data_IF_497990152179
#
_entry.id   IF_497990152179
#
_cell.length_a   1.000
_cell.length_b   1.000
_cell.length_c   1.000
_cell.angle_alpha   90.00
_cell.angle_beta   90.00
_cell.angle_gamma   90.00
#
_symmetry.space_group_name_H-M   'P 1'
#
loop_
_entity.id
_entity.type
_entity.pdbx_description
1 polymer ?
#
# COMPACT_ATOMS: atom_id res chain seq x y z
N UNK A 1 -9.16 12.34 0.19
CA UNK A 1 -9.98 11.47 -0.49
C UNK A 1 -11.11 11.07 0.93
N UNK A 2 -11.55 11.75 1.30
CA UNK A 2 -12.83 11.51 2.03
C UNK A 2 -14.14 10.13 1.67
N UNK A 3 -13.09 9.11 1.43
CA UNK A 3 -13.40 7.83 0.69
C UNK A 3 -12.96 6.47 1.19
N UNK A 4 -13.54 5.57 1.52
CA UNK A 4 -13.01 3.96 2.41
C UNK A 4 -11.64 3.55 0.75
N UNK A 5 -11.04 2.93 1.47
CA UNK A 5 -9.92 2.08 0.74
C UNK A 5 -8.86 3.06 -0.28
N UNK A 6 -9.13 4.02 -0.58
CA UNK A 6 -8.82 5.33 -1.40
C UNK A 6 -6.73 5.26 -1.22
N UNK A 7 -6.32 4.77 -0.34
CA UNK A 7 -5.08 4.58 0.14
C UNK A 7 -3.83 3.45 -0.09
N UNK A 8 -4.08 3.55 -1.99
CA UNK A 8 -3.57 2.07 -2.72
C UNK A 8 -2.76 2.73 -3.56
N UNK A 9 -1.62 1.99 -3.79
CA UNK A 9 -0.10 2.14 -4.68
C UNK A 9 -1.01 2.70 -6.26
N UNK A 10 -2.35 1.47 -6.48
CA UNK A 10 -2.45 1.55 -7.86
C UNK A 10 -3.40 3.15 -7.86
N UNK A 11 -3.66 3.55 -7.29
CA UNK A 11 -4.73 4.78 -6.71
C UNK A 11 -4.25 5.73 -6.96
N UNK A 12 -2.61 6.10 -6.66
CA UNK A 12 -1.88 6.97 -6.45
C UNK A 12 -1.05 6.71 -7.96
N UNK A 13 -1.00 5.64 -8.05
CA UNK A 13 -0.17 5.82 -9.64
C UNK A 13 -1.39 6.50 -10.65
N UNK A 14 -2.52 6.07 -11.02
CA UNK A 14 -3.22 6.83 -11.73
C UNK A 14 -3.64 7.95 -11.34
N UNK A 15 -3.13 8.46 -10.61
CA UNK A 15 -3.44 10.06 -9.85
C UNK A 15 -1.85 10.55 -10.51
N UNK A 16 -0.70 10.00 -10.28
CA UNK A 16 0.82 10.97 -10.60
C UNK A 16 0.44 11.89 -11.29
N UNK A 17 -0.15 12.29 -12.16
CA UNK A 17 -0.04 13.41 -13.53
C UNK A 17 -1.10 14.59 -13.25
N UNK A 18 -1.94 13.90 -11.98
CA UNK A 18 -3.18 14.83 -11.24
C UNK A 18 -2.69 15.99 -9.91
N UNK A 19 -1.93 15.40 -9.59
CA UNK A 19 -1.86 15.71 -7.63
C UNK A 19 0.08 15.73 -7.32
N UNK A 20 0.48 16.52 -6.96
CA UNK A 20 1.79 16.09 -6.01
C UNK A 20 1.00 15.54 -5.13
N UNK A 21 0.53 15.25 -4.10
CA UNK A 21 -0.07 14.44 -2.67
C UNK A 21 -1.14 14.12 -2.82
N UNK A 22 -1.72 13.24 -2.38
CA UNK A 22 -3.01 12.29 -1.89
C UNK A 22 -2.81 11.92 -0.74
N UNK A 23 -3.98 12.23 0.40
CA UNK A 23 -4.40 12.50 1.37
C UNK A 23 -5.46 11.49 1.23
N UNK A 24 -5.48 10.01 1.89
CA UNK A 24 -6.14 9.14 2.02
C UNK A 24 -6.54 8.42 3.16
N UNK A 25 -6.92 6.80 2.65
CA UNK A 25 -7.31 5.82 4.50
C UNK A 25 -6.60 4.84 3.37
N UNK A 26 -5.78 3.33 3.82
CA UNK A 26 -5.82 2.49 3.77
C UNK A 26 -7.26 1.85 3.99
N UNK A 27 -8.43 2.15 5.34
CA UNK A 27 -9.04 1.07 5.74
C UNK A 27 -10.40 1.88 5.40
N UNK A 28 -11.82 1.05 5.82
CA UNK A 28 -12.66 2.20 6.02
C UNK A 28 -12.57 3.30 6.63
N UNK A 29 -13.11 4.46 5.86
CA UNK A 29 -13.19 5.75 6.48
C UNK A 29 -14.46 5.93 7.81
N UNK A 30 -13.96 6.80 8.98
CA UNK A 30 -15.09 7.14 9.80
C UNK A 30 -16.72 7.57 9.07
N UNK A 31 -17.18 7.47 9.45
CA UNK A 31 -18.78 7.71 8.83
C UNK A 31 -18.69 9.65 9.06
N UNK A 32 -18.06 10.15 10.26
CA UNK A 32 -18.49 11.15 10.29
C UNK A 32 -17.69 12.00 9.22
N UNK A 33 -16.69 11.78 8.97
CA UNK A 33 -15.96 12.10 7.59
C UNK A 33 -14.46 13.13 8.16
N UNK A 34 -14.07 14.02 6.85
CA UNK A 34 -13.17 14.87 8.11
C UNK A 34 -13.49 16.26 8.68
N UNK A 35 -13.16 16.46 8.99
CA UNK A 35 -13.11 18.17 10.06
C UNK A 35 -13.13 19.41 8.68
N UNK A 36 -14.43 19.22 7.75
CA UNK A 36 -14.48 20.13 7.23
C UNK A 36 -14.64 21.79 7.55
N UNK A 37 -15.20 22.14 8.62
CA UNK A 37 -15.10 23.21 9.39
C UNK A 37 -13.58 23.68 9.65
N UNK A 38 -13.01 22.89 10.42
CA UNK A 38 -11.51 23.27 10.55
C UNK A 38 -10.80 23.16 9.48
N UNK A 39 -11.05 22.37 8.69
CA UNK A 39 -9.78 22.40 7.29
C UNK A 39 -10.23 24.08 6.27
N UNK A 40 -11.56 24.86 6.29
CA UNK A 40 -11.97 25.51 5.95
C UNK A 40 -11.45 26.60 6.39
N UNK A 41 -11.25 26.86 7.79
CA UNK A 41 -11.12 27.96 8.53
C UNK A 41 -9.66 28.19 9.02
N UNK A 42 -8.91 26.98 9.38
CA UNK A 42 -7.49 27.03 9.71
C UNK A 42 -6.66 25.89 9.11
N UNK A 43 -6.92 25.35 7.84
CA UNK A 43 -5.79 24.80 6.88
C UNK A 43 -4.98 26.31 6.46
N UNK A 44 -3.49 26.32 6.54
CA UNK A 44 -2.83 27.05 5.63
C UNK A 44 -1.60 27.21 4.66
N UNK A 45 -3.00 27.14 3.43
CA UNK A 45 -2.90 26.78 2.23
C UNK A 45 -1.66 27.98 1.73
N UNK A 46 -1.24 28.69 1.99
CA UNK A 46 0.44 29.29 1.78
C UNK A 46 1.65 28.61 1.89
N UNK A 47 1.35 27.42 2.43
CA UNK A 47 2.54 26.03 2.76
C UNK A 47 2.91 25.84 1.47
N UNK A 48 3.65 24.72 1.63
CA UNK A 48 4.06 24.04 0.46
C UNK A 48 3.02 22.47 0.57
N UNK A 49 3.00 21.74 -0.60
CA UNK A 49 2.20 20.75 -0.66
C UNK A 49 1.86 19.80 0.54
N UNK A 50 2.98 19.36 0.98
CA UNK A 50 3.46 18.09 2.18
C UNK A 50 3.20 18.86 3.03
N UNK A 51 3.45 20.34 3.42
CA UNK A 51 3.39 20.79 4.80
C UNK A 51 2.06 20.91 5.18
N UNK A 52 0.77 20.91 3.67
CA UNK A 52 -0.94 21.41 4.23
C UNK A 52 -0.98 19.76 4.07
N UNK A 53 -0.61 18.63 3.27
CA UNK A 53 -1.10 17.61 3.84
C UNK A 53 -0.55 17.12 5.24
N UNK A 54 0.50 16.99 6.08
CA UNK A 54 0.72 16.71 7.36
C UNK A 54 -0.16 17.71 8.30
N UNK A 55 -0.82 18.80 8.13
CA UNK A 55 -1.39 19.49 8.74
C UNK A 55 -2.92 18.93 8.41
N UNK A 56 -3.56 18.22 7.16
CA UNK A 56 -4.74 17.38 7.36
C UNK A 56 -4.38 16.49 8.00
N UNK A 57 -3.59 15.22 8.04
CA UNK A 57 -3.40 14.46 8.45
C UNK A 57 -2.98 14.42 10.10
N UNK A 58 -2.96 15.78 11.04
CA UNK A 58 -3.23 16.19 12.45
C UNK A 58 -4.58 16.60 12.65
N UNK A 59 -5.39 17.65 11.71
CA UNK A 59 -6.51 17.59 11.63
C UNK A 59 -7.59 16.55 12.49
N UNK A 60 -7.24 15.26 11.06
CA UNK A 60 -7.58 14.02 11.01
C UNK A 60 -7.76 13.32 12.38
N UNK A 61 -6.61 12.83 12.90
CA UNK A 61 -5.97 11.95 14.07
C UNK A 61 -6.67 12.81 15.14
N UNK A 62 -6.69 13.82 15.34
CA UNK A 62 -6.97 14.87 16.06
C UNK A 62 -8.61 14.89 16.47
N UNK A 63 -9.57 15.09 15.14
CA UNK A 63 -11.23 14.92 15.02
C UNK A 63 -11.58 13.48 15.38
N UNK A 64 -10.52 12.35 15.00
CA UNK A 64 -10.83 11.40 15.51
C UNK A 64 -10.13 9.96 16.54
N UNK A 65 -9.69 10.92 17.71
CA UNK A 65 -8.55 10.52 18.27
C UNK A 65 -9.11 9.65 19.10
N UNK A 66 -10.61 9.75 19.60
CA UNK A 66 -11.25 9.04 20.74
C UNK A 66 -12.75 8.00 19.89
N UNK A 67 -12.16 8.05 18.75
CA UNK A 67 -12.78 6.70 18.07
C UNK A 67 -12.73 5.31 18.77
N UNK A 68 -12.94 4.56 18.60
CA UNK A 68 -13.54 3.08 19.40
C UNK A 68 -13.22 2.15 18.28
N UNK A 69 -13.18 2.71 16.73
CA UNK A 69 -13.02 2.10 16.00
C UNK A 69 -11.82 2.12 15.37
N UNK A 70 -11.52 1.20 14.34
CA UNK A 70 -9.96 1.62 13.25
C UNK A 70 -10.12 2.69 12.13
N UNK A 71 -9.03 3.11 12.59
CA UNK A 71 -8.55 4.27 11.48
C UNK A 71 -7.59 4.18 10.57
N UNK A 72 -7.42 4.41 9.53
CA UNK A 72 -6.00 4.91 9.12
C UNK A 72 -6.12 6.02 7.98
N UNK A 73 -5.46 7.41 7.85
CA UNK A 73 -4.90 8.15 7.32
C UNK A 73 -3.55 8.99 6.66
N UNK A 74 -3.19 8.71 5.47
CA UNK A 74 -1.87 8.75 4.83
C UNK A 74 -1.63 9.85 4.09
N UNK A 75 -0.84 10.80 4.04
CA UNK A 75 -0.41 11.51 3.22
C UNK A 75 0.39 11.16 1.88
N UNK A 76 0.10 11.01 1.10
CA UNK A 76 1.33 10.18 -0.04
C UNK A 76 2.05 11.33 -0.94
N UNK A 77 3.15 11.34 -1.31
CA UNK A 77 3.92 11.71 -2.09
C UNK A 77 3.66 11.47 -3.70
N UNK A 78 2.77 12.06 -4.96
CA UNK A 78 2.99 11.06 -6.13
C UNK A 78 4.05 11.63 -7.27
N UNK A 79 5.10 12.61 -6.17
CA UNK A 79 5.88 13.04 -7.25
C UNK A 79 6.84 12.20 -7.50
N UNK A 80 7.35 11.61 -6.53
CA UNK A 80 8.49 10.05 -6.51
C UNK A 80 7.51 8.63 -6.55
N UNK A 81 6.76 8.41 -7.27
CA UNK A 81 6.15 7.29 -7.62
C UNK A 81 6.72 6.51 -8.66
N UNK A 82 7.29 7.02 -9.60
CA UNK A 82 7.93 6.46 -10.31
C UNK A 82 9.41 5.66 -9.88
N UNK A 83 9.75 6.43 -9.04
CA UNK A 83 10.62 5.55 -8.19
C UNK A 83 10.79 4.08 -7.36
N UNK A 84 9.34 4.37 -6.67
CA UNK A 84 8.59 3.40 -6.40
C UNK A 84 8.23 2.49 -6.96
N UNK A 85 7.93 2.53 -8.18
CA UNK A 85 7.03 1.49 -9.26
C UNK A 85 8.17 0.69 -9.66
N UNK A 86 9.29 1.83 -10.15
CA UNK A 86 10.57 1.09 -10.66
C UNK A 86 11.33 -0.47 -9.07
N UNK A 87 10.43 0.22 -7.84
CA UNK A 87 11.78 -0.55 -6.82
C UNK A 87 10.33 -1.84 -6.57
N UNK A 88 9.21 -1.15 -6.48
CA UNK A 88 8.84 -2.24 -6.77
C UNK A 88 8.71 -3.59 -7.67
N UNK A 89 9.29 -3.29 -9.49
CA UNK A 89 8.76 -3.93 -10.15
C UNK A 89 10.10 -5.30 -10.25
N UNK A 90 11.33 -4.47 -9.71
CA UNK A 90 12.82 -5.06 -9.46
C UNK A 90 12.65 -6.30 -8.11
N UNK A 91 11.52 -5.59 -7.11
CA UNK A 91 11.32 -6.14 -5.65
C UNK A 91 10.71 -7.79 -6.63
N UNK A 92 9.47 -7.31 -7.27
CA UNK A 92 8.60 -8.47 -7.72
C UNK A 92 9.34 -9.43 -8.45
N UNK A 93 10.10 -8.89 -9.41
CA UNK A 93 10.81 -9.83 -10.22
C UNK A 93 11.75 -10.88 -9.58
N UNK A 94 12.52 -10.39 -8.66
CA UNK A 94 13.69 -11.17 -7.46
C UNK A 94 12.96 -11.57 -6.63
N UNK A 95 11.74 -11.41 -6.12
CA UNK A 95 11.28 -12.06 -5.21
C UNK A 95 10.49 -13.59 -6.17
N UNK A 96 9.88 -13.08 -7.16
CA UNK A 96 9.36 -14.36 -7.88
C UNK A 96 10.59 -15.12 -8.76
N UNK A 97 11.40 -14.58 -8.91
CA UNK A 97 12.42 -15.62 -9.82
C UNK A 97 12.82 -16.65 -8.41
N UNK A 98 13.49 -16.07 -7.57
CA UNK A 98 13.80 -17.10 -6.23
C UNK A 98 12.85 -18.14 -5.21
N UNK A 99 11.64 -17.78 -5.70
CA UNK A 99 10.49 -18.50 -5.38
C UNK A 99 10.35 -19.56 -6.35
N UNK A 100 10.69 -19.38 -7.33
CA UNK A 100 10.91 -20.35 -8.24
C UNK A 100 11.97 -21.44 -8.57
N UNK A 101 12.92 -21.26 -7.75
CA UNK A 101 14.53 -22.06 -7.25
C UNK A 101 13.48 -23.43 -6.29
N UNK A 102 14.20 -24.21 -6.33
CA UNK A 102 14.12 -26.04 -5.19
C UNK A 102 12.61 -26.05 -5.50
N UNK A 103 11.89 -25.91 -4.09
CA UNK A 103 10.60 -26.47 -4.49
C UNK A 103 9.37 -25.67 -3.86
N UNK A 104 8.80 -25.02 -5.71
CA UNK A 104 8.27 -24.02 -5.77
C UNK A 104 7.45 -23.99 -5.13
N UNK A 105 6.10 -25.05 -4.91
CA UNK A 105 4.94 -25.25 -4.24
C UNK A 105 5.12 -24.90 -2.63
N UNK A 106 6.43 -25.35 -2.11
CA UNK A 106 6.55 -25.00 -0.77
C UNK A 106 6.45 -23.70 -0.57
N UNK A 107 7.47 -22.95 -1.37
CA UNK A 107 8.07 -22.09 -1.89
C UNK A 107 6.57 -20.59 -1.37
N UNK A 108 5.49 -21.06 -2.59
CA UNK A 108 4.32 -20.00 -2.74
C UNK A 108 3.38 -20.68 -1.35
N UNK A 109 3.68 -21.79 -0.49
CA UNK A 109 2.78 -22.02 0.51
C UNK A 109 3.32 -20.57 2.02
N UNK A 110 4.66 -20.78 1.41
CA UNK A 110 5.17 -19.90 3.12
C UNK A 110 5.34 -18.26 2.02
N UNK A 111 5.19 -17.77 1.12
CA UNK A 111 4.55 -16.61 0.29
C UNK A 111 3.09 -16.61 1.39
N UNK A 112 2.10 -17.41 1.13
CA UNK A 112 0.85 -17.01 1.54
C UNK A 112 0.50 -16.96 2.67
N UNK A 113 1.77 -17.87 3.90
CA UNK A 113 1.46 -17.36 5.16
C UNK A 113 2.18 -16.20 5.30
N UNK A 114 3.18 -15.26 4.58
CA UNK A 114 3.75 -14.41 4.78
C UNK A 114 2.88 -13.18 4.62
N UNK A 115 1.55 -13.61 3.52
CA UNK A 115 0.88 -12.07 3.51
C UNK A 115 -0.26 -12.30 4.31
N UNK A 116 -0.85 -14.11 4.74
CA UNK A 116 -1.58 -14.55 5.82
C UNK A 116 -1.22 -13.50 7.26
N UNK A 117 0.21 -12.90 7.68
CA UNK A 117 0.30 -12.83 8.37
C UNK A 117 0.90 -11.20 8.29
N UNK A 118 0.55 -10.70 7.20
CA UNK A 118 0.74 -9.02 7.06
C UNK A 118 -0.77 -8.30 7.46
N UNK A 119 -0.61 -6.98 7.85
CA UNK A 119 -1.10 -6.26 8.07
C UNK A 119 -2.53 -5.86 6.67
N UNK A 120 -3.49 -6.06 6.81
CA UNK A 120 -4.71 -6.24 5.33
C UNK A 120 -5.97 -5.17 6.28
N UNK A 121 -6.76 -4.67 5.09
CA UNK A 121 -7.84 -4.11 5.10
C UNK A 121 -9.16 -4.56 5.41
N UNK A 122 -10.08 -3.53 5.32
CA UNK A 122 -11.18 -4.03 5.50
C UNK A 122 -11.55 -5.18 3.95
N UNK A 123 -11.02 -4.96 3.16
CA UNK A 123 -10.52 -5.98 1.86
C UNK A 123 -9.21 -6.19 1.93
N UNK A 124 -9.01 -8.12 2.66
CA UNK A 124 -8.02 -8.80 2.64
C UNK A 124 -7.17 -8.81 1.58
N UNK A 125 -7.59 -8.26 0.63
CA UNK A 125 -6.72 -8.47 -1.12
C UNK A 125 -6.04 -6.84 -0.88
N UNK A 126 -6.28 -6.66 -0.03
CA UNK A 126 -5.95 -4.75 0.31
C UNK A 126 -4.43 -4.97 1.12
N UNK A 127 -3.48 -4.96 0.99
CA UNK A 127 -1.92 -5.61 1.97
C UNK A 127 -1.41 -4.15 2.05
N UNK A 128 -0.78 -3.93 3.16
CA UNK A 128 0.47 -2.95 3.60
C UNK A 128 1.41 -3.29 2.85
N UNK A 129 1.99 -2.20 2.48
CA UNK A 129 3.54 -2.64 0.98
C UNK A 129 4.23 -2.75 1.98
N UNK A 130 4.35 -2.09 3.22
CA UNK A 130 5.61 -1.92 3.79
C UNK A 130 5.60 -3.20 4.46
N UNK A 131 4.83 -3.29 5.49
CA UNK A 131 4.40 -4.44 6.37
C UNK A 131 4.70 -5.95 5.85
N UNK A 132 4.22 -6.27 4.39
CA UNK A 132 4.53 -7.07 3.65
C UNK A 132 5.92 -7.41 3.18
N UNK A 133 6.28 -6.16 3.07
CA UNK A 133 7.83 -6.14 2.37
C UNK A 133 8.89 -6.66 3.68
N UNK A 134 8.49 -6.18 4.61
CA UNK A 134 9.55 -6.50 6.04
C UNK A 134 9.15 -7.81 6.43
N UNK A 135 7.56 -8.22 6.37
CA UNK A 135 7.25 -9.55 6.36
C UNK A 135 8.14 -10.85 5.36
N UNK A 136 8.27 -9.88 4.19
CA UNK A 136 8.82 -10.88 3.40
C UNK A 136 10.83 -11.22 3.77
N UNK A 137 11.59 -9.89 3.87
CA UNK A 137 12.41 -9.55 4.54
C UNK A 137 12.88 -10.65 5.77
N UNK A 138 12.12 -10.91 6.54
CA UNK A 138 11.93 -11.28 8.15
C UNK A 138 12.21 -12.91 8.19
N UNK A 139 10.53 -13.34 7.60
CA UNK A 139 10.32 -15.11 7.07
C UNK A 139 11.31 -15.59 6.48
N UNK A 140 10.98 -14.89 4.95
CA UNK A 140 11.63 -15.95 3.92
C UNK A 140 13.17 -15.58 4.07
N UNK A 141 13.52 -14.56 4.08
CA UNK A 141 15.10 -14.64 4.33
C UNK A 141 15.80 -14.45 3.12
N UNK A 142 15.19 -14.25 2.12
CA UNK A 142 15.91 -14.73 0.74
C UNK A 142 17.38 -13.70 0.72
N UNK A 143 18.56 -14.53 0.86
CA UNK A 143 19.73 -13.12 0.37
C UNK A 143 19.49 -12.53 -0.99
N UNK A 144 19.30 -12.95 -2.20
CA UNK A 144 19.15 -12.56 -3.17
C UNK A 144 17.86 -11.16 -3.27
N UNK A 145 17.20 -11.25 -2.46
CA UNK A 145 15.73 -10.51 -2.24
C UNK A 145 16.16 -9.04 -1.68
N UNK A 146 16.77 -9.48 -0.53
CA UNK A 146 17.26 -8.79 0.60
C UNK A 146 17.33 -7.18 0.28
N UNK A 147 18.46 -6.94 -1.13
CA UNK A 147 18.72 -5.70 -1.44
C UNK A 147 18.03 -4.61 -1.97
N UNK A 148 16.37 -5.40 -2.74
CA UNK A 148 15.72 -4.75 -3.44
C UNK A 148 14.30 -4.85 -2.44
N UNK A 149 14.70 -5.65 -1.62
CA UNK A 149 13.08 -5.08 -0.45
C UNK A 149 13.90 -4.45 -0.04
N UNK A 150 14.81 -3.72 0.77
CA UNK A 150 15.24 -2.90 1.58
C UNK A 150 15.20 -1.48 0.64
N UNK A 151 15.39 -1.38 -0.52
CA UNK A 151 15.12 -0.41 -1.88
C UNK A 151 13.98 0.47 -1.73
N UNK A 152 13.21 -0.84 -2.08
CA UNK A 152 11.62 -0.72 -2.00
C UNK A 152 10.98 -0.51 -0.20
N UNK A 153 11.32 -0.65 0.50
CA UNK A 153 10.87 -0.27 1.84
C UNK A 153 11.15 1.44 2.07
N UNK A 154 12.57 2.02 1.39
CA UNK A 154 13.20 3.18 1.32
C UNK A 154 12.61 3.97 0.90
N UNK A 155 12.03 3.48 -0.78
CA UNK A 155 11.14 4.35 -1.40
C UNK A 155 10.02 4.75 -1.08
N UNK A 156 9.23 3.78 -0.37
CA UNK A 156 8.12 3.72 0.01
C UNK A 156 7.65 4.48 0.99
N UNK A 157 8.40 4.49 2.53
CA UNK A 157 8.84 5.51 3.24
C UNK A 157 9.08 6.62 2.86
N UNK A 158 10.25 7.44 2.03
CA UNK A 158 9.97 8.65 1.46
C UNK A 158 8.76 8.98 0.99
N UNK A 159 7.67 7.97 0.01
CA UNK A 159 6.72 8.64 -0.23
C UNK A 159 5.47 8.77 0.26
N UNK A 160 6.04 8.28 1.74
CA UNK A 160 4.54 8.33 2.85
C UNK A 160 4.78 9.64 3.63
N UNK A 161 4.56 10.68 3.43
CA UNK A 161 4.43 12.02 4.01
C UNK A 161 4.44 12.31 5.31
N UNK A 162 2.68 11.60 5.45
CA UNK A 162 2.60 11.47 6.99
C UNK A 162 1.35 10.51 6.85
N UNK A 163 1.64 9.73 8.09
CA UNK A 163 0.62 8.42 8.25
C UNK A 163 0.39 8.81 9.66
N UNK A 164 -0.85 8.41 9.79
CA UNK A 164 -1.98 8.54 11.29
C UNK A 164 -2.52 6.73 10.90
N UNK A 165 -2.59 6.36 12.60
CA UNK A 165 -3.40 4.92 12.83
C UNK A 165 -3.54 5.31 14.26
N UNK A 166 -5.41 4.83 14.22
CA UNK A 166 -6.02 4.25 15.50
C UNK A 166 -6.68 2.54 15.44
N UNK A 167 -6.50 2.39 16.89
CA UNK A 167 -7.14 1.17 16.89
C UNK A 167 -6.12 0.19 16.39
N UNK A 168 -6.31 -1.13 17.14
CA UNK A 168 -5.30 -2.20 17.65
C UNK A 168 -5.34 -3.20 16.28
N UNK A 169 -5.82 -3.31 15.79
CA UNK A 169 -6.01 -3.77 14.34
C UNK A 169 -5.22 -3.27 13.53
N UNK A 170 -4.87 -1.90 13.43
CA UNK A 170 -4.15 -0.86 12.24
C UNK A 170 -2.93 -0.92 13.11
N UNK A 171 -1.90 -1.22 13.89
CA UNK A 171 -0.71 -1.34 14.49
C UNK A 171 0.46 -1.22 13.26
N UNK A 172 0.14 -2.19 12.66
CA UNK A 172 1.20 -2.64 10.83
C UNK A 172 0.52 -1.61 9.78
N UNK A 173 -0.13 -0.58 10.11
CA UNK A 173 -0.68 0.19 8.69
C UNK A 173 0.65 1.05 8.65
N UNK A 174 0.95 1.23 7.70
CA UNK A 174 1.73 2.43 7.16
C UNK A 174 1.76 3.63 6.10
N UNK A 175 0.32 3.58 5.51
CA UNK A 175 -0.08 4.19 4.91
C UNK A 175 -0.31 4.04 3.84
N UNK A 176 0.50 2.88 3.15
CA UNK A 176 -0.10 2.97 1.54
C UNK A 176 0.04 1.39 1.36
N UNK A 177 -1.28 0.70 0.84
CA UNK A 177 -2.00 -0.25 0.44
C UNK A 177 -1.35 -1.06 -1.10
N UNK A 178 -1.28 -1.87 -1.62
CA UNK A 178 -1.41 -2.62 -2.71
C UNK A 178 -2.06 -3.80 -2.55
N UNK A 179 -2.97 -4.14 -4.02
CA UNK A 179 -3.63 -5.10 -3.76
C UNK A 179 -2.53 -6.68 -4.45
N UNK A 180 -3.01 -7.71 -3.55
CA UNK A 180 -2.33 -8.85 -3.52
C UNK A 180 -3.90 -9.69 -3.19
N UNK A 181 -3.96 -10.56 -3.77
CA UNK A 181 -4.99 -11.76 -3.91
C UNK A 181 -5.00 -12.67 -2.52
N UNK A 182 -5.83 -12.73 -1.98
CA UNK A 182 -5.87 -13.56 -0.82
C UNK A 182 -6.70 -14.90 -1.61
N UNK A 183 -7.61 -14.93 -2.34
CA UNK A 183 -8.39 -15.96 -2.81
C UNK A 183 -7.95 -15.72 -4.58
N UNK A 184 -8.02 -16.94 -5.39
CA UNK A 184 -8.08 -16.68 -6.96
C UNK A 184 -9.36 -15.62 -7.00
N UNK A 185 -8.73 -14.78 -7.66
CA UNK A 185 -10.32 -13.52 -8.26
C UNK A 185 -10.62 -13.89 -9.26
N UNK A 186 -12.13 -13.73 -9.74
CA UNK A 186 -12.45 -13.36 -10.89
C UNK A 186 -11.87 -12.84 -12.28
N UNK A 187 -11.65 -14.09 -13.30
CA UNK A 187 -11.40 -13.48 -14.25
C UNK A 187 -11.23 -12.80 -14.51
N UNK A 188 -12.76 -12.50 -14.92
CA UNK A 188 -12.70 -10.64 -15.27
C UNK A 188 -12.07 -9.37 -14.49
N UNK A 189 -12.24 -9.41 -12.78
CA UNK A 189 -11.58 -8.75 -12.13
C UNK A 189 -9.81 -8.69 -12.12
N UNK A 190 -9.37 -9.81 -12.71
CA UNK A 190 -8.01 -9.60 -12.77
C UNK A 190 -7.08 -9.32 -14.51
N UNK A 191 -8.78 -8.97 -15.13
CA UNK A 191 -8.87 -8.19 -16.24
C UNK A 191 -8.55 -7.13 -16.44
N UNK A 192 -9.29 -6.41 -15.58
CA UNK A 192 -9.99 -5.19 -15.08
C UNK A 192 -8.33 -4.50 -14.69
N UNK A 193 -7.72 -5.12 -13.64
CA UNK A 193 -6.65 -5.02 -12.68
C UNK A 193 -5.34 -4.41 -13.53
N UNK A 194 -5.12 -5.82 -14.69
CA UNK A 194 -4.41 -5.44 -15.32
C UNK A 194 -4.17 -4.40 -16.90
N UNK A 195 -5.49 -3.47 -16.72
CA UNK A 195 -5.80 -2.60 -17.43
C UNK A 195 -5.16 -1.12 -17.00
N UNK A 196 -4.52 -1.01 -15.56
CA UNK A 196 -4.51 0.39 -14.89
C UNK A 196 -2.73 0.99 -15.34
N UNK A 197 -2.87 2.29 -15.17
CA UNK A 197 -1.58 2.42 -15.66
C UNK A 197 -0.35 1.73 -15.17
N UNK A 198 -0.54 1.52 -14.01
CA UNK A 198 0.65 0.55 -12.94
C UNK A 198 1.37 -0.46 -13.36
N UNK A 199 0.54 -0.91 -14.18
CA UNK A 199 1.02 -2.19 -14.86
C UNK A 199 1.87 -1.95 -15.85
N UNK A 200 1.63 -0.92 -16.53
CA UNK A 200 3.09 -0.68 -17.52
C UNK A 200 4.55 -0.62 -16.93
N UNK A 201 4.58 0.47 -15.65
CA UNK A 201 5.58 0.66 -14.88
C UNK A 201 5.86 -0.47 -13.92
N UNK A 202 4.72 -1.58 -13.58
CA UNK A 202 4.89 -2.78 -12.70
C UNK A 202 4.83 -3.97 -13.46
N UNK A 203 5.33 -4.41 -14.19
CA UNK A 203 4.73 -6.00 -15.06
C UNK A 203 5.25 -6.92 -14.34
N UNK A 204 6.51 -6.64 -13.70
CA UNK A 204 7.00 -8.22 -12.72
C UNK A 204 5.91 -7.87 -11.07
N UNK A 205 5.28 -6.97 -10.83
CA UNK A 205 4.31 -7.35 -10.04
C UNK A 205 3.09 -8.03 -10.46
N UNK A 206 2.64 -7.66 -11.66
CA UNK A 206 1.43 -8.82 -12.21
C UNK A 206 1.86 -9.99 -12.40
N UNK A 207 3.55 -10.11 -12.94
CA UNK A 207 3.64 -11.45 -13.01
C UNK A 207 3.74 -12.30 -11.54
N UNK A 208 4.36 -11.89 -10.87
CA UNK A 208 4.14 -12.06 -9.44
C UNK A 208 2.89 -13.07 -9.10
N UNK A 209 2.21 -12.31 -9.31
CA UNK A 209 0.17 -12.20 -8.62
C UNK A 209 0.00 -12.95 -9.53
N UNK A 210 0.23 -13.21 -10.76
CA UNK A 210 -0.42 -14.24 -11.84
C UNK A 210 0.21 -15.59 -11.35
N UNK A 211 1.70 -15.54 -11.28
CA UNK A 211 2.56 -16.64 -10.38
C UNK A 211 1.53 -17.04 -8.96
N UNK A 212 1.45 -16.69 -8.39
CA UNK A 212 0.95 -16.95 -7.02
C UNK A 212 -0.38 -17.35 -6.95
N UNK A 213 -1.08 -16.81 -8.17
CA UNK A 213 -2.74 -17.09 -7.96
C UNK A 213 -2.95 -18.52 -8.78
N UNK A 214 -1.89 -19.15 -9.50
CA UNK A 214 -1.89 -20.24 -10.11
C UNK A 214 -2.34 -21.53 -9.38
N UNK A 215 -1.35 -21.20 -8.00
CA UNK A 215 -1.29 -22.52 -6.88
C UNK A 215 -2.50 -22.17 -5.76
N UNK A 216 -3.06 -21.01 -5.91
CA UNK A 216 -4.26 -20.80 -5.51
C UNK A 216 -5.63 -21.97 -5.64
N UNK A 217 -5.62 -22.74 -4.48
CA UNK A 217 -6.50 -24.05 -4.81
C UNK A 217 -8.12 -23.40 -4.61
#
# INVERSE_FOLDING_TARGET
FDACLMGMFEIAYQLRNQTNVMVASQHLEPAKGWDYERILNELDTSKQANDIAEQLISFHDEHHTNEKRDVTKSAIDTEIIEDVAEALDRFAEVLRASLKEGDEEANRKELEITLSNSQFFHRKDYVDLIDFVEKVKSRLAIEAVEPHAQKLLESVREMVIANHTIGYYMEDANGLSIYFPKYRPFEEIFTMYEKLDFVAACPNWVKLLKWYILGLK
#
